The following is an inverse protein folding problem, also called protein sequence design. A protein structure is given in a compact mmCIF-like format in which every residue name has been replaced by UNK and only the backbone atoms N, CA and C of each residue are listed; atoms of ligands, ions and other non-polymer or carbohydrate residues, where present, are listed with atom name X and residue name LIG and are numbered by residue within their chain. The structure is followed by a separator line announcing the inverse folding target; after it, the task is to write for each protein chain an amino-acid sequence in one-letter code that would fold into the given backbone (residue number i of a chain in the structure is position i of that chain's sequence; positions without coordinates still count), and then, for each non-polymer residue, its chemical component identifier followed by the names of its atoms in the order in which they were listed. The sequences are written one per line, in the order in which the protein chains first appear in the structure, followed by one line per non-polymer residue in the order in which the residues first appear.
data_IF_685851876939
#
_entry.id   IF_685851876939
#
_cell.length_a   1.000
_cell.length_b   1.000
_cell.length_c   1.000
_cell.angle_alpha   90.00
_cell.angle_beta   90.00
_cell.angle_gamma   90.00
#
_symmetry.space_group_name_H-M   'P 1'
#
loop_
_entity.id
_entity.type
_entity.pdbx_description
1 polymer ?
#
# COMPACT_ATOMS: atom_id res chain seq x y z
N UNK A 1 5.01 -1.42 -17.22
CA UNK A 1 5.69 -1.78 -15.75
C UNK A 1 6.34 -0.51 -15.61
N UNK A 2 7.30 0.53 -16.01
CA UNK A 2 7.84 1.91 -15.58
C UNK A 2 6.76 2.69 -15.03
N UNK A 3 5.48 2.54 -16.10
CA UNK A 3 4.43 4.17 -15.85
C UNK A 3 3.74 3.32 -14.22
N UNK A 4 3.29 2.42 -14.29
CA UNK A 4 2.94 1.61 -12.91
C UNK A 4 3.55 1.53 -11.68
N UNK A 5 4.99 1.61 -11.74
CA UNK A 5 6.05 1.58 -10.56
C UNK A 5 6.15 3.20 -10.19
N UNK A 6 6.38 4.56 -11.17
CA UNK A 6 6.38 5.75 -11.15
C UNK A 6 5.21 5.39 -10.42
N UNK A 7 4.13 5.15 -10.62
CA UNK A 7 2.60 6.41 -10.01
C UNK A 7 2.82 5.50 -8.72
N UNK A 8 3.08 4.24 -8.29
CA UNK A 8 2.85 3.98 -6.91
C UNK A 8 3.87 4.78 -6.16
N UNK A 9 5.14 4.87 -5.95
CA UNK A 9 6.32 5.73 -6.12
C UNK A 9 5.48 7.24 -5.82
N UNK A 10 4.59 7.80 -6.72
CA UNK A 10 4.10 8.80 -6.79
C UNK A 10 3.45 9.00 -5.62
N UNK A 11 2.49 7.90 -5.40
CA UNK A 11 1.41 7.87 -4.59
C UNK A 11 1.68 7.75 -2.75
N UNK A 12 3.09 7.01 -2.58
CA UNK A 12 3.85 6.62 -1.39
C UNK A 12 4.46 7.79 -1.17
N UNK A 13 5.16 8.71 -1.78
CA UNK A 13 6.09 9.47 -2.01
C UNK A 13 6.11 10.77 -0.89
N UNK A 14 5.31 10.53 -0.24
CA UNK A 14 5.38 11.52 0.89
C UNK A 14 5.22 10.59 2.27
N UNK A 15 4.47 9.39 2.56
CA UNK A 15 4.80 8.93 3.42
C UNK A 15 6.27 8.40 3.72
N UNK A 16 6.98 7.84 1.92
CA UNK A 16 8.16 7.61 2.31
C UNK A 16 9.38 8.75 2.81
N UNK A 17 9.22 9.99 2.31
CA UNK A 17 9.76 10.70 2.62
C UNK A 17 9.82 11.43 4.26
N UNK A 18 8.72 10.76 5.19
CA UNK A 18 8.72 11.02 5.99
C UNK A 18 9.05 9.66 6.76
N UNK A 19 9.63 8.43 6.17
CA UNK A 19 10.13 7.40 6.74
C UNK A 19 11.65 7.45 6.77
N UNK A 20 12.33 8.70 5.50
CA UNK A 20 13.65 8.82 5.47
C UNK A 20 13.67 9.90 6.65
N UNK A 21 12.92 11.08 6.94
CA UNK A 21 13.51 12.10 8.21
C UNK A 21 13.17 11.12 9.02
N UNK A 22 13.04 10.23 9.45
CA UNK A 22 13.08 9.25 10.69
C UNK A 22 11.41 10.49 11.37
N UNK A 23 10.74 10.37 10.92
CA UNK A 23 9.37 10.99 11.53
C UNK A 23 8.28 10.25 11.50
N UNK A 24 8.15 9.13 10.71
CA UNK A 24 7.14 8.46 10.52
C UNK A 24 6.14 8.36 11.21
N UNK A 25 6.39 8.37 12.62
CA UNK A 25 5.24 8.00 13.80
C UNK A 25 4.29 9.28 13.48
N UNK A 26 4.91 10.45 13.92
CA UNK A 26 3.81 11.93 13.82
C UNK A 26 2.95 12.26 12.35
N UNK A 27 3.41 11.20 11.13
CA UNK A 27 2.67 11.12 10.31
C UNK A 27 1.73 10.16 10.70
N UNK A 28 1.82 8.98 11.06
CA UNK A 28 0.62 7.88 11.02
C UNK A 28 0.08 8.43 12.17
N UNK A 29 0.64 9.07 13.38
CA UNK A 29 -0.75 9.67 14.40
C UNK A 29 -1.84 10.60 13.88
N UNK A 30 -0.84 11.75 12.80
CA UNK A 30 -2.10 12.69 11.91
C UNK A 30 -3.05 12.07 11.26
N UNK A 31 -2.31 11.11 10.65
CA UNK A 31 -3.37 9.88 9.97
C UNK A 31 -4.57 9.13 10.22
N UNK A 32 -4.33 8.53 11.65
CA UNK A 32 -5.14 8.20 12.48
C UNK A 32 -6.23 8.88 12.97
N UNK A 33 -5.55 9.92 13.72
CA UNK A 33 -6.77 10.95 14.30
C UNK A 33 -7.39 11.34 13.44
N UNK A 34 -7.01 12.01 12.07
CA UNK A 34 -7.74 12.55 10.70
C UNK A 34 -9.00 11.01 10.53
N UNK A 35 -8.06 9.78 10.65
CA UNK A 35 -9.17 8.60 10.39
C UNK A 35 -10.48 8.51 11.43
N UNK A 36 -9.77 8.51 12.62
CA UNK A 36 -10.98 8.56 13.79
C UNK A 36 -12.06 9.63 13.48
N UNK A 37 -11.74 10.84 13.10
CA UNK A 37 -12.54 12.11 12.92
C UNK A 37 -13.13 11.70 11.52
N UNK A 38 -12.79 11.05 11.03
CA UNK A 38 -13.97 11.03 8.97
C UNK A 38 -14.59 9.39 9.78
N UNK A 39 -14.24 8.49 10.73
CA UNK A 39 -14.97 7.27 10.86
C UNK A 39 -16.17 7.68 12.30
N UNK A 40 -16.18 9.06 12.79
CA UNK A 40 -17.50 9.52 14.16
C UNK A 40 -17.84 10.42 13.47
N UNK A 41 -17.83 11.16 12.23
CA UNK A 41 -18.06 12.44 11.54
C UNK A 41 -19.22 11.68 10.42
N UNK A 42 -18.93 11.06 9.57
CA UNK A 42 -20.05 10.42 9.13
C UNK A 42 -19.17 9.08 8.11
N UNK A 43 -20.09 8.07 8.30
CA UNK A 43 -19.35 6.89 7.41
C UNK A 43 -19.67 7.17 6.00
N UNK A 44 -18.29 6.52 5.68
CA UNK A 44 -17.49 6.66 4.09
C UNK A 44 -18.51 5.90 3.24
N UNK A 45 -19.03 6.52 2.43
CA UNK A 45 -19.42 5.62 1.56
C UNK A 45 -18.55 4.39 0.77
N UNK A 46 -19.77 3.41 0.32
CA UNK A 46 -19.21 1.98 0.31
C UNK A 46 -18.24 2.13 -1.14
N UNK A 47 -19.36 3.19 -2.01
CA UNK A 47 -18.73 3.07 -3.26
C UNK A 47 -17.33 3.68 -3.35
N UNK A 48 -16.89 4.45 -2.78
CA UNK A 48 -15.85 5.47 -2.31
C UNK A 48 -14.69 4.63 -1.94
N UNK A 49 -15.01 3.46 -1.20
CA UNK A 49 -14.14 2.55 -0.40
C UNK A 49 -14.07 1.67 -1.34
N UNK A 50 -14.67 1.00 -2.07
CA UNK A 50 -14.94 0.23 -3.25
C UNK A 50 -13.80 0.58 -4.37
N UNK A 51 -14.13 1.89 -4.60
CA UNK A 51 -13.23 2.60 -5.54
C UNK A 51 -11.80 3.17 -5.30
N UNK A 52 -11.99 3.29 -3.95
CA UNK A 52 -9.82 3.46 -3.67
C UNK A 52 -9.18 1.98 -3.86
N UNK A 53 -10.30 0.84 -3.10
CA UNK A 53 -9.55 -0.17 -2.94
C UNK A 53 -9.18 -1.10 -5.09
N UNK A 54 -10.37 -1.03 -5.48
CA UNK A 54 -10.30 -1.35 -6.99
C UNK A 54 -9.13 -0.73 -7.45
N UNK A 55 -8.83 0.78 -7.22
CA UNK A 55 -7.81 1.58 -7.78
C UNK A 55 -6.30 0.91 -6.87
N UNK A 56 -6.33 1.02 -6.03
CA UNK A 56 -4.79 -0.03 -5.72
C UNK A 56 -4.90 -1.47 -6.14
N UNK A 57 -5.67 -2.47 -6.09
CA UNK A 57 -5.57 -3.30 -6.80
C UNK A 57 -5.28 -3.33 -8.32
N UNK A 58 -6.00 -2.54 -9.17
CA UNK A 58 -5.01 -1.90 -10.46
C UNK A 58 -3.87 -1.87 -10.56
N UNK A 59 -3.37 -0.67 -9.37
CA UNK A 59 -1.98 -0.30 -9.39
C UNK A 59 -1.13 -0.96 -9.09
N UNK A 60 -1.50 -1.95 -8.03
CA UNK A 60 -0.55 -2.83 -7.16
C UNK A 60 -0.25 -4.63 -8.14
N UNK A 61 -1.41 -4.62 -8.47
CA UNK A 61 -1.99 -5.84 -9.11
C UNK A 61 -1.34 -6.38 -10.50
N UNK A 62 -1.78 -5.23 -11.22
CA UNK A 62 -1.37 -4.68 -12.54
C UNK A 62 0.52 -4.97 -12.52
N UNK A 63 0.99 -4.01 -11.65
CA UNK A 63 2.06 -3.85 -11.30
C UNK A 63 2.87 -5.49 -11.09
N UNK A 64 2.66 -5.94 -10.42
CA UNK A 64 3.50 -7.34 -10.14
C UNK A 64 2.68 -8.04 -10.61
N UNK A 65 1.94 -8.52 -11.82
CA UNK A 65 1.55 -9.33 -13.12
C UNK A 65 2.83 -8.52 -13.86
N UNK A 66 3.11 -7.17 -14.67
CA UNK A 66 4.02 -6.68 -15.40
C UNK A 66 4.93 -6.77 -15.08
N UNK A 67 5.63 -7.15 -13.83
CA UNK A 67 6.70 -7.41 -13.42
C UNK A 67 6.58 -8.44 -13.56
N UNK A 68 6.32 -9.44 -13.57
CA UNK A 68 6.16 -11.40 -13.42
C UNK A 68 6.45 -11.96 -14.86
N UNK A 69 5.79 -11.18 -15.79
CA UNK A 69 5.76 -11.19 -17.50
C UNK A 69 7.13 -10.19 -17.84
N UNK A 70 7.68 -9.32 -17.38
CA UNK A 70 8.33 -8.07 -18.04
C UNK A 70 9.78 -8.15 -17.66
N UNK A 71 9.71 -9.47 -16.77
CA UNK A 71 11.24 -9.80 -16.28
C UNK A 71 11.69 -11.31 -15.58
N UNK A 72 12.50 -12.07 -16.44
CA UNK A 72 12.51 -13.14 -17.17
C UNK A 72 13.93 -13.19 -15.88
N UNK A 73 13.99 -12.77 -14.57
CA UNK A 73 15.05 -13.45 -13.70
C UNK A 73 14.30 -14.44 -12.66
N UNK A 74 14.62 -15.49 -12.60
CA UNK A 74 13.92 -17.01 -11.65
C UNK A 74 13.97 -16.05 -9.75
N UNK A 75 15.04 -15.45 -9.90
CA UNK A 75 15.22 -14.87 -8.21
C UNK A 75 14.16 -13.93 -8.00
N UNK A 76 14.61 -12.78 -9.54
CA UNK A 76 13.38 -11.58 -9.06
C UNK A 76 12.37 -12.36 -9.14
N UNK A 77 11.37 -13.39 -9.77
CA UNK A 77 10.13 -13.81 -9.87
C UNK A 77 9.83 -14.36 -8.65
N UNK A 78 10.85 -15.02 -7.51
CA UNK A 78 10.20 -15.58 -6.54
C UNK A 78 10.35 -14.51 -5.39
N UNK A 79 10.86 -13.44 -5.29
CA UNK A 79 10.67 -12.34 -4.60
C UNK A 79 9.72 -11.59 -5.13
N UNK A 80 9.16 -11.62 -6.05
CA UNK A 80 8.00 -10.94 -6.48
C UNK A 80 6.94 -11.49 -6.19
N UNK A 81 7.08 -12.73 -6.01
CA UNK A 81 5.41 -13.50 -5.28
C UNK A 81 5.63 -13.62 -4.18
N UNK A 82 6.85 -13.85 -3.68
CA UNK A 82 7.26 -13.20 -2.02
C UNK A 82 6.32 -11.98 -1.55
N UNK A 83 6.18 -11.05 -2.65
CA UNK A 83 5.23 -9.91 -2.33
C UNK A 83 4.02 -9.77 -1.93
N UNK A 84 3.73 -10.38 -3.59
CA UNK A 84 2.22 -11.02 -4.12
C UNK A 84 1.50 -11.28 -2.62
N UNK A 85 2.34 -12.57 -1.77
CA UNK A 85 1.73 -13.50 -0.96
C UNK A 85 1.35 -12.12 0.42
N UNK A 86 2.96 -11.47 0.53
CA UNK A 86 2.59 -10.39 1.73
C UNK A 86 1.29 -9.64 1.41
N UNK A 87 1.17 -8.92 0.39
CA UNK A 87 0.46 -7.74 0.25
C UNK A 87 -0.88 -8.65 -0.06
N UNK A 88 -1.58 -9.82 -0.26
CA UNK A 88 -2.26 -10.34 -0.16
C UNK A 88 -3.08 -10.42 1.39
N UNK A 89 -1.88 -10.75 2.40
CA UNK A 89 -2.22 -10.82 3.94
C UNK A 89 -2.92 -9.60 4.08
N UNK A 90 -1.74 -8.74 3.81
CA UNK A 90 -1.56 -7.42 4.63
C UNK A 90 -3.11 -6.63 4.23
N UNK A 91 -3.61 -6.79 2.81
CA UNK A 91 -4.93 -6.19 2.69
C UNK A 91 -6.52 -7.22 3.42
N UNK A 92 -5.97 -8.64 3.79
CA UNK A 92 -6.93 -8.78 4.20
C UNK A 92 -7.05 -8.56 5.74
N UNK A 93 -5.92 -7.75 6.39
CA UNK A 93 -6.03 -7.26 7.81
C UNK A 93 -6.42 -6.01 7.90
N UNK A 94 -6.69 -5.16 6.34
CA UNK A 94 -7.15 -4.19 6.36
C UNK A 94 -9.12 -4.03 6.75
N UNK A 95 -9.23 -5.46 6.28
CA UNK A 95 -10.84 -5.52 6.27
C UNK A 95 -11.32 -4.77 7.44
N UNK A 96 -11.20 -5.38 8.62
CA UNK A 96 -11.65 -4.43 9.62
C UNK A 96 -11.84 -3.29 9.83
N UNK A 97 -10.35 -2.31 9.63
CA UNK A 97 -10.41 -1.08 9.51
C UNK A 97 -11.72 -0.23 8.19
N UNK A 98 -12.08 -0.83 7.33
CA UNK A 98 -12.37 -0.75 5.91
C UNK A 98 -13.81 -0.77 6.42
N UNK A 99 -14.35 -1.92 7.46
CA UNK A 99 -15.44 -2.03 7.62
C UNK A 99 -16.01 -0.67 8.90
N UNK A 100 -15.34 -0.56 9.59
CA UNK A 100 -15.24 0.38 10.90
C UNK A 100 -15.32 2.14 9.91
N UNK A 101 -14.62 2.18 8.74
CA UNK A 101 -15.01 3.57 8.16
C UNK A 101 -16.22 3.25 7.62
N UNK A 102 -16.97 2.39 6.93
CA UNK A 102 -18.21 2.46 6.39
C UNK A 102 -19.22 2.39 7.12
N UNK A 103 -18.84 2.89 8.84
CA UNK A 103 -20.18 2.54 10.01
C UNK A 103 -20.97 1.04 9.70
N UNK A 104 -20.09 -0.13 9.12
CA UNK A 104 -20.10 -1.16 9.59
C UNK A 104 -19.87 -2.16 10.67
N UNK A 105 -18.82 -1.49 11.64
CA UNK A 105 -18.21 -2.14 12.59
C UNK A 105 -18.01 -1.18 13.28
N UNK A 106 -17.72 -0.70 14.49
CA UNK A 106 -16.93 0.12 15.88
C UNK A 106 -15.33 0.65 15.04
N UNK A 107 -15.01 1.40 14.68
CA UNK A 107 -14.02 1.80 14.40
C UNK A 107 -13.00 1.86 15.45
N UNK A 108 -11.79 1.36 15.51
CA UNK A 108 -10.65 1.55 16.91
C UNK A 108 -9.40 1.67 16.32
N UNK A 109 -8.53 2.44 16.63
CA UNK A 109 -7.17 2.98 16.60
C UNK A 109 -6.55 2.20 16.57
N UNK A 110 -7.02 0.77 17.46
CA UNK A 110 -5.74 -0.14 17.40
C UNK A 110 -6.19 -1.20 16.11
N UNK A 111 -6.79 -1.25 15.21
CA UNK A 111 -7.45 -2.10 14.16
C UNK A 111 -6.17 -1.38 12.72
N UNK A 112 -5.13 -0.21 13.42
CA UNK A 112 -4.68 0.31 12.17
C UNK A 112 -2.89 -0.45 12.98
N UNK A 113 -2.17 -1.40 12.07
CA UNK A 113 -0.64 -2.02 12.35
C UNK A 113 -0.08 -0.47 11.68
N UNK A 114 0.47 0.34 12.14
CA UNK A 114 1.66 1.34 11.48
C UNK A 114 2.64 0.50 10.72
N UNK A 115 3.27 -0.25 11.87
CA UNK A 115 5.20 -1.41 11.46
C UNK A 115 4.38 -2.14 10.24
N UNK A 116 3.28 -2.48 10.41
CA UNK A 116 2.87 -3.23 8.99
C UNK A 116 2.99 -2.30 7.53
N UNK A 117 2.38 -1.23 7.59
CA UNK A 117 1.71 -0.09 6.79
C UNK A 117 3.40 0.32 6.39
N UNK A 118 4.61 0.29 7.25
CA UNK A 118 5.17 1.20 7.13
C UNK A 118 6.18 0.23 6.31
N UNK A 119 6.59 -1.13 6.38
CA UNK A 119 7.05 -2.43 6.32
C UNK A 119 6.75 -2.23 4.45
N UNK A 120 5.45 -2.65 4.44
CA UNK A 120 4.80 -2.53 3.31
C UNK A 120 5.32 -1.42 2.10
N UNK A 121 4.68 0.09 2.95
CA UNK A 121 5.50 1.42 2.06
C UNK A 121 6.65 0.90 1.39
N UNK A 122 8.25 0.59 2.37
CA UNK A 122 9.48 0.20 2.04
C UNK A 122 9.60 -0.66 1.46
N UNK A 123 8.76 -1.95 1.22
CA UNK A 123 8.96 -3.31 0.37
C UNK A 123 8.40 -2.60 -1.10
N UNK A 124 7.41 -1.98 -0.79
CA UNK A 124 7.09 -1.68 -2.40
C UNK A 124 8.24 -0.57 -2.59
N UNK A 125 8.51 0.23 -2.24
CA UNK A 125 9.79 1.12 -2.84
C UNK A 125 10.53 0.20 -3.29
N UNK A 126 11.31 -0.65 -2.63
CA UNK A 126 12.67 -1.60 -2.66
C UNK A 126 12.30 -2.17 -3.94
N UNK A 127 10.95 -2.85 -3.82
CA UNK A 127 10.13 -3.90 -5.31
C UNK A 127 10.77 -2.89 -6.34
N UNK A 128 10.36 -1.66 -6.09
CA UNK A 128 10.27 -0.74 -7.67
C UNK A 128 11.17 -0.64 -7.67
N UNK A 129 12.01 -0.24 -6.93
CA UNK A 129 13.25 0.70 -7.13
C UNK A 129 14.15 -0.49 -7.94
N UNK A 130 14.13 -1.37 -7.40
CA UNK A 130 14.91 -2.75 -8.13
C UNK A 130 14.49 -3.28 -9.58
N UNK A 131 13.21 -3.24 -9.89
CA UNK A 131 12.13 -3.04 -10.88
C UNK A 131 12.67 -2.05 -11.96
N UNK A 132 12.84 -1.01 -11.52
CA UNK A 132 13.40 0.08 -12.41
C UNK A 132 14.63 0.07 -13.26
N UNK A 133 15.89 -0.09 -12.03
CA UNK A 133 16.97 -0.92 -11.81
C UNK A 133 17.39 -1.43 -13.48
N UNK A 134 16.24 -2.71 -13.20
CA UNK A 134 16.32 -4.00 -14.15
C UNK A 134 16.04 -3.40 -15.66
N UNK A 135 14.70 -2.53 -15.34
CA UNK A 135 13.99 -2.55 -17.18
C UNK A 135 15.11 -1.29 -17.70
N UNK A 136 16.09 -0.78 -16.93
CA UNK A 136 16.90 -0.06 -17.57
C UNK A 136 18.57 -0.57 -17.90
N UNK A 137 18.64 -1.36 -17.12
CA UNK A 137 19.88 -2.12 -17.11
C UNK A 137 19.82 -3.43 -18.12
N UNK A 138 18.74 -3.76 -18.55
CA UNK A 138 18.15 -4.69 -19.89
C UNK A 138 17.95 -3.96 -20.53
#
# INVERSE_FOLDING_TARGET
LVVFGTLILVFYAYYLIQIFRGQPERFEEMMLDELENIASTEPVSVNLIVFLISLALLLEGGYFVLTLIGINILPYRILTGLFIAFEIWHGLKLIPVLRGLAGKAEFSSDLMDWRIERLSARFFTIHILITLGLVFAL
#
